data_IF_616003304394
#
_entry.id   IF_616003304394
#
_cell.length_a   1.000
_cell.length_b   1.000
_cell.length_c   1.000
_cell.angle_alpha   90.00
_cell.angle_beta   90.00
_cell.angle_gamma   90.00
#
_symmetry.space_group_name_H-M   'P 1'
#
loop_
_entity.id
_entity.type
_entity.pdbx_description
1 polymer ?
#
# COMPACT_ATOMS: atom_id res chain seq x y z
N UNK A 1 5.16 8.27 26.31
CA UNK A 1 5.75 8.23 24.91
C UNK A 1 4.62 6.54 23.93
N UNK A 2 4.15 6.84 23.41
CA UNK A 2 3.28 5.92 22.99
C UNK A 2 4.09 4.64 22.37
N UNK A 3 3.16 3.81 22.51
CA UNK A 3 3.23 2.49 22.00
C UNK A 3 3.51 2.67 20.24
N UNK A 4 4.24 1.56 19.87
CA UNK A 4 4.41 1.24 19.02
C UNK A 4 3.36 0.79 18.24
N UNK A 5 2.78 1.14 16.83
CA UNK A 5 1.68 0.40 16.44
C UNK A 5 2.16 -0.27 15.33
N UNK A 6 2.26 -1.04 15.31
CA UNK A 6 2.33 -2.24 14.53
C UNK A 6 2.56 -3.49 14.89
N UNK A 7 1.31 -3.97 15.58
CA UNK A 7 0.34 -4.48 16.41
C UNK A 7 0.73 -6.29 15.43
N UNK A 8 0.84 -6.28 13.68
CA UNK A 8 1.46 -7.34 13.12
C UNK A 8 2.66 -7.97 12.90
N UNK A 9 3.56 -6.79 13.31
CA UNK A 9 4.92 -7.06 13.65
C UNK A 9 5.36 -6.81 12.32
N UNK A 10 4.91 -5.71 11.33
CA UNK A 10 5.91 -6.26 9.69
C UNK A 10 7.04 -5.31 9.98
N UNK A 11 7.92 -5.39 8.86
CA UNK A 11 8.67 -4.87 8.59
C UNK A 11 8.78 -3.55 7.82
N UNK A 12 9.94 -3.30 7.98
CA UNK A 12 9.71 -1.49 7.18
C UNK A 12 9.65 -1.63 5.74
N UNK A 13 9.79 -2.73 5.15
CA UNK A 13 9.32 -3.15 3.78
C UNK A 13 8.38 -3.37 3.47
N UNK A 14 7.60 -4.47 4.28
CA UNK A 14 6.02 -4.72 4.46
C UNK A 14 5.12 -3.38 4.97
N UNK A 15 6.45 -2.54 5.98
CA UNK A 15 5.05 -1.11 6.07
C UNK A 15 4.76 -0.50 4.79
N UNK A 16 6.10 -0.22 4.49
CA UNK A 16 6.52 0.75 2.96
C UNK A 16 5.28 0.52 1.75
N UNK A 17 5.39 -0.83 1.79
CA UNK A 17 4.16 -1.65 0.79
C UNK A 17 3.04 -1.25 1.23
N UNK A 18 2.54 -1.80 2.58
CA UNK A 18 1.38 -1.14 2.92
C UNK A 18 0.80 0.01 2.39
N UNK A 19 1.52 0.83 2.75
CA UNK A 19 1.18 2.10 3.03
C UNK A 19 1.13 2.81 1.16
N UNK A 20 1.79 2.40 0.57
CA UNK A 20 1.44 2.75 -0.24
C UNK A 20 0.47 2.05 -1.32
N UNK A 21 -0.35 0.71 -0.97
CA UNK A 21 -0.98 0.14 -1.54
C UNK A 21 -2.45 0.86 -0.72
N UNK A 22 -2.81 1.26 0.77
CA UNK A 22 -3.84 2.05 1.04
C UNK A 22 -3.86 3.51 0.17
N UNK A 23 -2.35 3.80 -0.07
CA UNK A 23 -2.57 5.18 -0.82
C UNK A 23 -3.40 5.42 -2.71
N UNK A 24 -2.91 4.00 -2.91
CA UNK A 24 -3.91 3.69 -4.11
C UNK A 24 -5.08 3.38 -3.97
N UNK A 25 -5.39 2.72 -3.12
CA UNK A 25 -6.73 2.69 -2.56
C UNK A 25 -7.55 3.83 -2.64
N UNK A 26 -7.09 4.86 -2.24
CA UNK A 26 -7.71 6.56 -1.87
C UNK A 26 -8.36 6.59 -3.64
N UNK A 27 -7.53 6.01 -4.80
CA UNK A 27 -7.28 7.16 -6.28
C UNK A 27 -8.11 6.32 -7.33
N UNK A 28 -9.20 6.73 -7.88
CA UNK A 28 -10.11 5.88 -8.43
C UNK A 28 -9.58 5.61 -9.58
N UNK A 29 -8.19 5.80 -10.06
CA UNK A 29 -7.75 5.27 -10.73
C UNK A 29 -6.79 4.04 -10.66
N UNK A 30 -6.39 3.52 -9.57
CA UNK A 30 -6.17 2.54 -9.50
C UNK A 30 -6.60 1.68 -8.49
N UNK A 31 -8.06 2.15 -8.22
CA UNK A 31 -8.71 0.82 -7.28
C UNK A 31 -10.34 1.21 -7.33
N UNK A 32 -10.72 0.00 -7.20
CA UNK A 32 -12.75 -0.29 -6.62
C UNK A 32 -12.94 -0.36 -5.42
N UNK A 33 -14.16 -0.15 -5.50
CA UNK A 33 -14.57 -1.15 -4.30
C UNK A 33 -14.31 -2.57 -4.41
N UNK A 34 -13.98 -3.50 -3.27
CA UNK A 34 -14.49 -4.51 -3.17
C UNK A 34 -16.10 -5.28 -2.88
N UNK A 35 -16.16 -6.24 -2.91
CA UNK A 35 -17.07 -6.63 -2.41
C UNK A 35 -17.53 -7.19 -1.01
N UNK A 36 -16.62 -7.20 -0.23
CA UNK A 36 -16.69 -6.76 1.13
C UNK A 36 -16.55 -5.16 1.75
N UNK A 37 -17.57 -5.18 2.58
CA UNK A 37 -17.66 -3.35 2.41
C UNK A 37 -16.21 -2.97 3.33
N UNK A 38 -16.11 -2.06 3.06
CA UNK A 38 -14.33 -1.51 3.42
C UNK A 38 -13.19 -2.03 2.56
N UNK A 39 -13.46 -3.14 1.93
CA UNK A 39 -12.13 -3.53 1.22
C UNK A 39 -12.32 -2.22 -0.31
N UNK A 40 -10.66 -2.92 -0.79
CA UNK A 40 -10.67 -2.13 -2.33
C UNK A 40 -9.66 -3.44 -3.14
N UNK A 41 -10.19 -3.20 -4.15
CA UNK A 41 -9.57 -3.95 -5.18
C UNK A 41 -8.28 -3.01 -5.61
N UNK A 42 -7.72 -3.47 -5.71
CA UNK A 42 -6.20 -2.99 -6.43
C UNK A 42 -6.44 -3.12 -7.97
N UNK A 43 -6.54 -2.10 -8.50
CA UNK A 43 -6.44 -2.37 -9.90
C UNK A 43 -5.44 -1.79 -11.10
N UNK A 44 -4.41 -1.27 -10.64
CA UNK A 44 -3.44 -1.29 -10.92
C UNK A 44 -1.97 -0.81 -10.53
N UNK A 45 -1.18 -0.66 -10.63
CA UNK A 45 0.41 -0.19 -10.36
C UNK A 45 0.93 1.17 -10.97
N UNK A 46 1.14 2.01 -10.23
CA UNK A 46 1.80 2.69 -11.37
C UNK A 46 3.12 2.48 -11.84
N UNK A 47 3.66 3.33 -12.70
CA UNK A 47 4.91 2.81 -13.47
C UNK A 47 6.03 4.07 -13.04
N UNK A 48 7.02 3.55 -12.78
CA UNK A 48 7.85 4.37 -12.40
C UNK A 48 8.70 4.80 -13.96
N UNK A 49 9.26 6.63 -13.29
CA UNK A 49 9.47 7.24 -13.99
C UNK A 49 11.09 7.78 -13.61
N UNK A 50 12.29 7.19 -13.62
CA UNK A 50 13.24 7.10 -13.44
C UNK A 50 13.17 6.66 -12.00
N UNK A 51 13.65 7.57 -11.00
CA UNK A 51 13.55 6.79 -9.50
C UNK A 51 12.55 7.39 -8.87
N UNK A 52 11.68 7.37 -9.20
CA UNK A 52 10.43 7.97 -8.91
C UNK A 52 9.14 7.55 -9.11
N UNK A 53 7.76 7.45 -8.43
CA UNK A 53 6.40 7.49 -9.17
C UNK A 53 5.87 8.42 -8.71
N UNK A 54 4.54 8.91 -10.10
CA UNK A 54 3.69 9.38 -9.61
C UNK A 54 2.20 9.01 -8.40
N UNK A 55 1.73 9.44 -7.78
CA UNK A 55 0.53 8.78 -7.11
C UNK A 55 -0.07 9.55 -6.54
N UNK A 56 -1.14 10.06 -7.54
CA UNK A 56 -2.13 11.31 -7.18
C UNK A 56 -0.90 12.47 -7.43
N UNK A 57 -1.29 13.43 -6.30
CA UNK A 57 -0.69 14.22 -6.30
C UNK A 57 1.07 14.04 -5.35
N UNK A 58 1.00 13.37 -4.64
CA UNK A 58 2.19 12.70 -4.35
C UNK A 58 3.42 11.87 -5.43
N UNK A 59 4.73 12.49 -4.83
CA UNK A 59 5.93 11.57 -5.24
C UNK A 59 6.50 10.84 -4.57
N UNK A 60 6.86 9.47 -4.84
CA UNK A 60 7.12 8.42 -4.11
C UNK A 60 8.44 8.04 -4.75
N UNK A 61 9.69 7.81 -4.00
CA UNK A 61 10.98 7.55 -4.68
C UNK A 61 10.48 6.10 -4.67
N UNK A 62 11.32 5.49 -5.91
CA UNK A 62 11.24 3.95 -6.47
C UNK A 62 11.66 3.37 -5.33
N UNK A 63 12.70 3.56 -4.81
CA UNK A 63 13.61 2.38 -3.72
C UNK A 63 12.44 2.30 -2.74
N UNK A 64 11.28 3.26 -2.21
CA UNK A 64 10.11 2.99 -1.07
C UNK A 64 9.30 2.26 -1.41
N UNK A 65 9.42 1.99 -2.94
CA UNK A 65 8.17 0.99 -4.14
C UNK A 65 8.28 -0.66 -4.15
N UNK A 66 9.83 -1.07 -3.77
CA UNK A 66 10.84 -2.10 -4.11
C UNK A 66 9.40 -3.48 -3.92
N UNK A 67 9.14 -3.21 -2.17
CA UNK A 67 8.03 -4.18 -2.58
C UNK A 67 6.70 -4.75 -2.79
N UNK A 68 6.37 -3.73 -3.74
CA UNK A 68 4.86 -3.94 -4.57
C UNK A 68 5.28 -5.19 -6.04
N UNK A 69 6.80 -5.36 -6.40
CA UNK A 69 7.00 -6.21 -6.71
C UNK A 69 7.58 -7.45 -6.48
N UNK A 70 7.44 -7.26 -5.01
CA UNK A 70 8.31 -8.16 -4.50
C UNK A 70 7.63 -9.43 -3.84
N UNK A 71 7.41 -10.76 -4.32
CA UNK A 71 6.22 -11.58 -4.20
C UNK A 71 6.52 -12.34 -2.28
N UNK A 72 7.74 -12.28 -1.67
CA UNK A 72 7.63 -12.39 -0.13
C UNK A 72 6.89 -11.51 0.21
N UNK A 73 6.54 -10.02 0.02
CA UNK A 73 6.26 -9.35 0.96
C UNK A 73 4.52 -9.35 1.04
N UNK A 74 3.94 -9.71 -0.86
CA UNK A 74 3.02 -10.12 -0.93
C UNK A 74 2.39 -11.02 -0.06
N UNK A 75 2.89 -12.24 0.25
CA UNK A 75 2.75 -13.52 0.75
C UNK A 75 2.30 -13.41 2.28
N UNK A 76 3.64 -12.31 3.22
CA UNK A 76 3.36 -11.97 4.22
C UNK A 76 2.21 -11.60 4.78
N UNK A 77 1.54 -10.11 3.84
CA UNK A 77 0.89 -9.37 3.71
C UNK A 77 -0.75 -10.70 3.66
N UNK A 78 -0.72 -11.14 2.67
CA UNK A 78 -1.84 -12.36 2.70
C UNK A 78 -1.86 -12.62 4.15
N UNK A 79 -0.82 -13.51 4.65
CA UNK A 79 -0.67 -14.05 5.79
C UNK A 79 -1.53 -13.57 7.06
N UNK A 80 -1.48 -12.40 6.94
CA UNK A 80 -1.51 -11.59 8.23
C UNK A 80 -2.93 -10.79 7.84
N UNK A 81 -3.67 -11.55 7.24
CA UNK A 81 -4.99 -10.51 6.63
C UNK A 81 -5.31 -9.14 6.27
N UNK A 82 -4.43 -8.86 5.41
CA UNK A 82 -3.55 -7.35 5.29
C UNK A 82 -4.36 -7.25 3.59
N UNK A 83 -4.05 -8.21 3.32
CA UNK A 83 -4.41 -8.24 0.94
C UNK A 83 -4.97 -9.66 0.97
N UNK A 84 -5.66 -9.72 0.07
CA UNK A 84 -6.06 -10.92 0.12
C UNK A 84 -6.19 -10.94 -1.72
N UNK A 85 -6.28 -12.28 -2.54
CA UNK A 85 -6.15 -11.84 -4.29
C UNK A 85 -7.16 -13.07 -4.72
N UNK A 86 -7.76 -12.16 -5.16
CA UNK A 86 -9.02 -13.07 -5.56
C UNK A 86 -9.02 -12.42 -7.06
N UNK A 87 -9.21 -13.80 -8.20
CA UNK A 87 -9.25 -13.75 -9.43
C UNK A 87 -8.34 -13.08 -9.91
N UNK A 88 -7.22 -13.50 -9.29
CA UNK A 88 -5.83 -12.61 -10.25
C UNK A 88 -5.48 -11.45 -9.65
N UNK A 89 -6.22 -10.86 -8.90
CA UNK A 89 -6.52 -9.16 -8.54
C UNK A 89 -5.95 -8.85 -7.12
N UNK A 90 -5.23 -7.93 -6.42
CA UNK A 90 -5.07 -8.01 -5.44
C UNK A 90 -6.00 -6.98 -4.70
N UNK A 91 -6.49 -7.18 -2.98
CA UNK A 91 -7.72 -6.63 -2.55
C UNK A 91 -7.07 -6.50 -1.40
N UNK A 92 -7.74 -5.37 -0.76
CA UNK A 92 -6.73 -4.58 0.65
C UNK A 92 -8.15 -5.00 1.21
N UNK A 93 -7.53 -5.70 2.38
CA UNK A 93 -9.30 -5.98 3.33
C UNK A 93 -9.48 -4.78 4.09
N UNK A 94 -10.03 -5.01 4.69
CA UNK A 94 -10.60 -4.06 5.72
C UNK A 94 -9.63 -3.17 6.80
N UNK A 95 -9.39 -4.27 7.43
CA UNK A 95 -7.85 -4.29 7.93
C UNK A 95 -6.67 -4.01 6.98
N UNK A 96 -6.41 -4.21 6.33
CA UNK A 96 -5.24 -3.45 5.55
C UNK A 96 -5.51 -1.92 4.83
N UNK A 97 -6.91 -1.43 4.66
CA UNK A 97 -7.33 -0.31 4.65
C UNK A 97 -7.29 0.81 5.92
N UNK A 98 -7.42 0.25 7.02
CA UNK A 98 -7.22 0.40 8.19
C UNK A 98 -5.92 0.46 9.03
N UNK A 99 -5.13 -0.43 8.49
CA UNK A 99 -3.72 -0.44 9.33
C UNK A 99 -3.20 1.17 9.47
N UNK A 100 -2.75 1.19 10.66
CA UNK A 100 -1.72 2.07 10.98
C UNK A 100 -0.18 1.65 10.64
N UNK A 101 0.29 2.33 9.22
CA UNK A 101 1.69 2.23 9.40
C UNK A 101 2.67 3.21 9.78
N UNK A 102 2.38 4.48 9.89
CA UNK A 102 3.13 5.19 10.51
C UNK A 102 3.56 5.81 9.39
N UNK A 103 3.94 5.63 8.29
CA UNK A 103 4.60 5.65 6.96
C UNK A 103 4.31 6.73 6.15
N UNK A 104 2.70 7.48 6.20
CA UNK A 104 2.52 7.87 4.95
C UNK A 104 3.08 9.19 4.81
N UNK A 105 3.81 9.65 5.56
CA UNK A 105 4.32 11.01 5.69
C UNK A 105 5.95 11.12 4.85
N UNK A 106 6.58 10.09 5.80
CA UNK A 106 7.66 9.80 5.51
C UNK A 106 7.72 9.47 4.06
N UNK A 107 7.06 9.11 3.38
CA UNK A 107 7.01 7.99 2.16
C UNK A 107 6.57 9.13 0.93
N UNK A 108 5.57 9.73 1.12
CA UNK A 108 4.19 10.09 0.19
C UNK A 108 4.49 11.75 0.28
N UNK A 109 5.75 12.42 -0.64
CA UNK A 109 5.55 13.69 -0.89
C UNK A 109 4.56 14.28 -1.97
N UNK A 110 4.06 15.66 -1.18
CA UNK A 110 3.25 16.20 -2.14
C UNK A 110 3.91 17.13 -2.59
N UNK A 111 3.71 17.06 -3.74
CA UNK A 111 4.47 18.12 -5.16
C UNK A 111 3.77 19.31 -5.32
N UNK A 112 4.37 19.91 -4.38
CA UNK A 112 3.41 21.20 -4.09
C UNK A 112 4.27 22.57 -4.05
N UNK A 113 5.45 22.26 -4.14
CA UNK A 113 6.38 23.36 -4.56
C UNK A 113 7.56 23.21 -5.62
#
# INVERSE_FOLDING_TARGET
MPPKRNPLNLNALQLRTLTLLQELARLPDYSRPGDEPGSVVIAGLPMAHGDHFHIGNAVVASHHATGLRNPAVWIVLERKGLVRHVSGRAVLTPLGVGYDTGLREAILRVGSQ
#
